data_IF_307871098652
#
_entry.id   IF_307871098652
#
_cell.length_a   1.000
_cell.length_b   1.000
_cell.length_c   1.000
_cell.angle_alpha   90.00
_cell.angle_beta   90.00
_cell.angle_gamma   90.00
#
_symmetry.space_group_name_H-M   'P 1'
#
loop_
_entity.id
_entity.type
_entity.pdbx_description
1 polymer ?
#
# COMPACT_ATOMS: atom_id res chain seq x y z
N UNK A 1 -25.57 -1.73 -24.11
CA UNK A 1 -25.18 -0.20 -24.87
C UNK A 1 -23.68 0.23 -24.95
N UNK A 2 -22.79 -0.32 -26.08
CA UNK A 2 -21.54 0.31 -25.66
C UNK A 2 -21.10 1.77 -26.05
N UNK A 3 -21.08 2.52 -25.39
CA UNK A 3 -21.06 4.05 -25.59
C UNK A 3 -19.76 4.55 -26.76
N UNK A 4 -20.25 4.70 -27.92
CA UNK A 4 -19.26 5.02 -28.38
C UNK A 4 -18.36 6.22 -28.24
N UNK A 5 -16.80 5.60 -28.43
CA UNK A 5 -15.29 6.13 -27.58
C UNK A 5 -15.16 7.66 -27.86
N UNK A 6 -15.75 8.02 -29.28
CA UNK A 6 -15.72 9.56 -29.41
C UNK A 6 -16.54 10.67 -28.61
N UNK A 7 -17.03 9.94 -27.34
CA UNK A 7 -18.08 10.83 -26.67
C UNK A 7 -17.02 10.81 -25.50
N UNK A 8 -16.23 10.37 -25.54
CA UNK A 8 -14.83 10.76 -24.13
C UNK A 8 -13.55 11.76 -24.88
N UNK A 9 -14.00 12.53 -25.89
CA UNK A 9 -13.05 13.38 -26.32
C UNK A 9 -13.64 14.52 -26.33
N UNK A 10 -14.80 14.72 -25.92
CA UNK A 10 -15.89 15.94 -25.02
C UNK A 10 -15.65 16.00 -23.38
N UNK A 11 -15.32 15.36 -23.09
CA UNK A 11 -14.94 15.28 -21.24
C UNK A 11 -14.27 15.94 -20.98
N UNK A 12 -14.52 17.21 -20.02
CA UNK A 12 -13.82 18.21 -19.50
C UNK A 12 -13.37 17.09 -18.19
N UNK A 13 -12.48 16.49 -17.98
CA UNK A 13 -11.91 16.08 -16.71
C UNK A 13 -11.54 17.39 -15.68
N UNK A 14 -11.96 17.34 -14.89
CA UNK A 14 -11.52 18.64 -13.90
C UNK A 14 -9.88 17.89 -13.10
N UNK A 15 -8.94 19.04 -13.69
CA UNK A 15 -7.54 18.62 -12.53
C UNK A 15 -8.02 17.89 -11.45
N UNK A 16 -9.22 18.49 -10.31
CA UNK A 16 -8.92 17.58 -9.09
C UNK A 16 -9.38 16.12 -8.99
N UNK A 17 -10.30 15.55 -10.26
CA UNK A 17 -10.37 14.65 -10.12
C UNK A 17 -8.88 13.41 -10.57
N UNK A 18 -7.94 14.22 -11.58
CA UNK A 18 -6.70 13.68 -11.68
C UNK A 18 -5.66 13.74 -10.30
N UNK A 19 -6.05 14.94 -9.52
CA UNK A 19 -5.20 15.25 -8.56
C UNK A 19 -5.57 13.87 -7.36
N UNK A 20 -6.96 13.56 -7.24
CA UNK A 20 -7.41 12.87 -6.23
C UNK A 20 -7.14 11.37 -6.64
N UNK A 21 -6.84 11.00 -7.94
CA UNK A 21 -6.35 9.60 -8.64
C UNK A 21 -5.21 9.20 -7.80
N UNK A 22 -4.42 10.12 -8.27
CA UNK A 22 -3.19 10.48 -7.95
C UNK A 22 -2.56 10.54 -6.35
N UNK A 23 -3.51 11.08 -5.81
CA UNK A 23 -3.10 11.66 -4.06
C UNK A 23 -3.77 9.90 -3.45
N UNK A 24 -4.93 9.24 -3.98
CA UNK A 24 -5.41 7.75 -3.80
C UNK A 24 -3.86 6.82 -4.22
N UNK A 25 -3.54 6.72 -5.33
CA UNK A 25 -2.12 5.81 -5.87
C UNK A 25 -1.08 6.02 -4.61
N UNK A 26 -0.87 7.12 -4.49
CA UNK A 26 0.18 7.43 -3.76
C UNK A 26 0.18 6.90 -1.81
N UNK A 27 -1.22 6.89 -1.54
CA UNK A 27 -1.44 6.58 -0.03
C UNK A 27 -1.36 4.98 -0.25
N UNK A 28 -1.79 4.40 -1.15
CA UNK A 28 -2.40 3.07 -1.17
C UNK A 28 -0.90 2.71 -1.45
N UNK A 29 0.03 2.82 -2.00
CA UNK A 29 1.66 2.78 -2.20
C UNK A 29 2.21 3.08 -1.01
N UNK A 30 1.75 3.69 -0.29
CA UNK A 30 2.78 4.42 0.79
C UNK A 30 3.99 5.38 0.30
N UNK A 31 4.10 5.72 -0.55
CA UNK A 31 4.91 6.75 -1.07
C UNK A 31 4.70 8.31 -0.03
N UNK A 32 4.92 8.20 1.10
CA UNK A 32 4.76 9.02 1.38
C UNK A 32 5.46 10.83 0.81
N UNK A 33 7.17 10.62 0.87
CA UNK A 33 8.18 11.80 0.40
C UNK A 33 7.24 12.45 -0.61
N UNK A 34 6.80 11.50 -2.07
CA UNK A 34 6.20 11.94 -2.90
C UNK A 34 4.86 12.64 -3.11
N UNK A 35 3.90 12.45 -1.84
CA UNK A 35 2.41 12.08 -1.57
C UNK A 35 2.96 13.72 -1.07
N UNK A 36 3.69 13.77 -0.09
CA UNK A 36 3.92 15.65 0.34
C UNK A 36 4.51 16.74 -0.40
N UNK A 37 4.99 15.97 -1.21
CA UNK A 37 5.90 16.95 -2.36
C UNK A 37 4.62 17.32 -3.33
N UNK A 38 3.66 16.24 -3.50
CA UNK A 38 2.56 16.47 -5.05
C UNK A 38 1.46 17.68 -4.24
N UNK A 39 1.42 17.06 -2.83
CA UNK A 39 0.31 18.06 -1.92
C UNK A 39 0.63 19.75 -1.74
N UNK A 40 2.08 19.73 -1.29
CA UNK A 40 2.39 21.20 -1.78
C UNK A 40 2.63 22.11 -3.04
N UNK A 41 2.22 21.23 -3.94
CA UNK A 41 2.65 21.28 -5.67
C UNK A 41 1.26 21.50 -5.64
N UNK A 42 0.47 21.09 -5.57
CA UNK A 42 -0.81 21.05 -5.71
C UNK A 42 -2.00 21.98 -5.42
N UNK A 43 -1.85 22.30 -3.91
CA UNK A 43 -2.50 22.73 -3.06
C UNK A 43 -3.94 22.32 -2.58
N UNK A 44 -3.74 20.71 -2.65
CA UNK A 44 -4.52 19.81 -2.30
C UNK A 44 -4.60 19.74 -0.66
N UNK A 45 -5.51 19.72 0.12
CA UNK A 45 -5.64 19.00 1.21
C UNK A 45 -4.82 17.91 1.68
N UNK A 46 -4.03 17.93 2.62
CA UNK A 46 -3.36 17.06 3.46
C UNK A 46 -4.10 15.82 3.77
N UNK A 47 -4.23 14.59 3.63
CA UNK A 47 -4.81 13.32 4.30
C UNK A 47 -3.75 12.92 5.60
N UNK A 48 -4.24 13.67 6.23
CA UNK A 48 -3.99 13.24 7.55
C UNK A 48 -3.84 12.04 8.45
N UNK A 49 -4.93 11.55 8.07
CA UNK A 49 -5.51 10.16 8.72
C UNK A 49 -4.90 8.81 7.78
N UNK A 50 -4.63 9.26 7.05
CA UNK A 50 -4.02 8.26 6.14
C UNK A 50 -1.78 8.14 6.41
N UNK A 51 -1.50 9.47 6.85
CA UNK A 51 -0.47 9.41 6.85
C UNK A 51 0.22 8.44 7.94
N UNK A 52 -0.09 8.69 9.07
CA UNK A 52 0.37 7.47 10.48
C UNK A 52 -0.35 5.98 9.42
N UNK A 53 -1.24 5.88 8.77
CA UNK A 53 -1.95 4.57 8.78
C UNK A 53 -0.85 3.87 7.43
N UNK A 54 0.13 4.92 6.56
CA UNK A 54 0.77 4.64 5.56
C UNK A 54 2.60 4.04 5.96
N UNK A 55 2.79 4.87 7.52
CA UNK A 55 3.75 4.26 7.64
C UNK A 55 3.68 3.07 9.05
N UNK A 56 2.64 2.58 8.93
CA UNK A 56 2.21 1.38 9.94
C UNK A 56 2.44 0.47 8.82
N UNK A 57 1.79 0.70 7.10
CA UNK A 57 1.73 -0.35 6.63
C UNK A 57 3.31 -0.51 5.78
N UNK A 58 3.95 0.58 5.70
CA UNK A 58 5.16 0.78 5.03
C UNK A 58 6.12 -0.20 5.81
N UNK A 59 6.27 0.15 7.61
CA UNK A 59 6.98 -0.94 8.11
C UNK A 59 6.47 -2.38 7.53
N UNK A 60 5.93 -2.74 7.71
CA UNK A 60 5.40 -4.14 7.78
C UNK A 60 5.70 -4.41 6.16
N UNK A 61 5.66 -4.06 4.96
CA UNK A 61 6.18 -3.89 3.66
C UNK A 61 8.11 -3.98 3.74
N UNK A 62 8.52 -3.43 4.55
CA UNK A 62 9.93 -3.56 4.83
C UNK A 62 10.44 -4.73 5.43
N UNK A 63 9.88 -5.15 6.42
CA UNK A 63 10.08 -6.48 6.83
C UNK A 63 9.63 -7.61 5.96
N UNK A 64 8.63 -7.34 5.52
CA UNK A 64 8.48 -8.80 3.97
C UNK A 64 9.79 -8.51 3.13
N UNK A 65 10.12 -7.26 2.84
CA UNK A 65 11.41 -7.21 1.52
C UNK A 65 12.88 -7.46 2.74
N UNK A 66 12.55 -7.03 3.32
CA UNK A 66 14.00 -7.67 4.04
C UNK A 66 14.29 -8.94 5.04
N UNK A 67 13.24 -9.96 4.53
CA UNK A 67 13.23 -11.23 4.73
C UNK A 67 12.81 -11.26 6.42
N UNK A 68 12.12 -10.64 6.91
CA UNK A 68 12.10 -10.50 8.23
C UNK A 68 10.25 -10.95 8.20
N UNK A 69 9.77 -11.94 7.57
CA UNK A 69 8.23 -12.48 7.61
C UNK A 69 7.85 -12.47 9.28
N UNK A 70 8.38 -12.85 9.56
CA UNK A 70 7.99 -12.95 11.32
C UNK A 70 7.79 -11.70 11.97
N UNK A 71 8.61 -11.16 11.78
CA UNK A 71 8.36 -9.20 12.46
C UNK A 71 7.52 -8.67 11.44
N UNK A 72 6.72 -8.97 10.46
CA UNK A 72 5.95 -8.63 9.28
C UNK A 72 4.51 -9.06 9.99
N UNK A 73 4.51 -10.59 9.98
CA UNK A 73 3.09 -10.95 11.07
C UNK A 73 2.77 -10.38 12.36
N UNK A 74 4.21 -9.90 13.46
CA UNK A 74 4.05 -9.44 14.69
C UNK A 74 3.26 -7.89 14.31
N UNK A 75 3.82 -7.06 13.59
CA UNK A 75 3.30 -5.60 12.80
C UNK A 75 2.13 -5.97 12.61
N UNK A 76 1.80 -6.73 11.77
CA UNK A 76 0.25 -6.84 10.90
C UNK A 76 -0.40 -7.05 12.48
N UNK A 77 -0.61 -7.84 13.06
CA UNK A 77 -1.44 -7.98 14.34
C UNK A 77 -1.48 -7.09 14.97
N UNK A 78 -0.82 -6.45 15.15
CA UNK A 78 -0.71 -4.80 16.44
C UNK A 78 -1.42 -3.95 15.32
N UNK A 79 -1.44 -3.75 13.80
CA UNK A 79 -1.88 -2.52 13.38
C UNK A 79 -3.48 -3.00 13.15
N UNK A 80 -3.72 -4.20 12.67
CA UNK A 80 -4.87 -4.62 12.04
C UNK A 80 -5.02 -5.81 13.12
N UNK A 81 -5.82 -5.93 14.56
CA UNK A 81 -6.16 -7.50 15.26
C UNK A 81 -6.86 -8.03 13.81
N UNK A 82 -6.59 -9.25 14.62
CA UNK A 82 -7.45 -10.43 13.68
C UNK A 82 -7.58 -10.64 11.90
N UNK A 83 -6.70 -10.00 11.44
CA UNK A 83 -6.60 -9.75 9.94
C UNK A 83 -6.19 -11.02 9.73
N UNK A 84 -5.22 -11.57 10.34
CA UNK A 84 -4.73 -13.11 9.81
C UNK A 84 -5.74 -14.31 10.37
N UNK A 85 -6.18 -14.08 11.16
CA UNK A 85 -7.11 -14.79 11.72
C UNK A 85 -7.87 -15.36 10.80
N UNK A 86 -8.55 -14.03 10.41
CA UNK A 86 -9.73 -13.83 9.59
C UNK A 86 -9.31 -14.13 7.82
N UNK A 87 -7.81 -14.17 7.13
CA UNK A 87 -7.35 -13.92 6.02
C UNK A 87 -6.23 -15.37 6.22
N UNK A 88 -6.65 -16.52 6.26
CA UNK A 88 -5.74 -17.67 6.95
C UNK A 88 -4.51 -17.81 5.75
N UNK A 89 -5.36 -17.71 4.48
CA UNK A 89 -4.56 -17.35 3.10
C UNK A 89 -3.00 -16.79 3.15
N UNK A 90 -3.38 -15.67 3.94
CA UNK A 90 -2.27 -14.72 3.99
C UNK A 90 -1.53 -14.86 5.14
N UNK A 91 -2.21 -15.37 5.90
CA UNK A 91 -1.16 -15.74 7.30
C UNK A 91 -0.31 -16.55 7.16
N UNK A 92 -0.88 -17.96 5.98
CA UNK A 92 -0.10 -18.92 5.18
C UNK A 92 0.72 -18.91 4.11
N UNK A 93 1.04 -17.92 3.46
CA UNK A 93 1.68 -16.97 2.70
C UNK A 93 3.14 -16.58 3.26
N UNK A 94 2.74 -15.94 4.50
CA UNK A 94 3.76 -15.10 5.27
C UNK A 94 4.39 -15.91 6.26
N UNK A 95 3.50 -17.21 6.21
CA UNK A 95 4.50 -18.10 6.95
C UNK A 95 5.47 -19.52 5.85
N UNK A 96 5.09 -19.35 4.90
CA UNK A 96 5.56 -20.14 3.93
C UNK A 96 6.56 -19.18 3.28
N UNK A 97 6.71 -17.81 3.29
CA UNK A 97 7.85 -16.93 3.32
C UNK A 97 8.79 -17.25 4.12
N UNK A 98 8.67 -17.06 5.30
CA UNK A 98 9.20 -17.42 6.55
C UNK A 98 10.18 -18.71 6.45
N UNK A 99 9.52 -19.69 5.84
CA UNK A 99 9.79 -20.89 5.70
C UNK A 99 11.02 -20.61 4.52
N UNK A 100 10.83 -20.40 3.43
CA UNK A 100 11.82 -20.20 2.33
C UNK A 100 13.03 -19.01 2.64
N UNK A 101 12.94 -18.09 3.52
CA UNK A 101 13.60 -17.37 4.34
C UNK A 101 14.87 -18.19 5.18
N UNK A 102 13.88 -18.94 5.55
CA UNK A 102 14.82 -20.11 6.77
C UNK A 102 15.96 -21.27 5.81
N UNK A 103 15.21 -21.68 4.68
CA UNK A 103 15.67 -22.57 3.83
C UNK A 103 17.04 -21.21 3.00
N UNK A 104 17.00 -20.34 2.70
CA UNK A 104 17.87 -19.76 2.09
C UNK A 104 19.12 -19.26 2.83
N UNK A 105 19.01 -18.94 4.35
CA UNK A 105 19.75 -19.03 5.01
C UNK A 105 20.87 -19.87 5.22
N UNK A 106 20.63 -20.98 5.12
CA UNK A 106 21.37 -22.36 5.17
C UNK A 106 22.23 -22.34 3.88
N UNK A 107 23.29 -21.29 3.60
CA UNK A 107 24.39 -21.40 2.44
C UNK A 107 24.85 -22.48 2.75
N UNK A 108 24.95 -23.57 1.87
CA UNK A 108 25.57 -24.99 1.44
C UNK A 108 26.84 -24.53 1.00
#
# INVERSE_FOLDING_TARGET
>A
MDVDPRHYEQIGIKDNDIHNIVLSYLVHNCYRETLESFVDCTGMPEPSDYIEDMEKRKGIFCCVLEGNALKAIELTEQVACDLLENNKDLHFDLLSLHFVELVSAKKW
#
